data_IF_983050458367
#
_entry.id   IF_983050458367
#
_cell.length_a   1.000
_cell.length_b   1.000
_cell.length_c   1.000
_cell.angle_alpha   90.00
_cell.angle_beta   90.00
_cell.angle_gamma   90.00
#
_symmetry.space_group_name_H-M   'P 1'
#
loop_
_entity.id
_entity.type
_entity.pdbx_description
1 polymer ?
#
# COMPACT_ATOMS: atom_id res chain seq x y z
N UNK A 1 -14.11 -1.32 24.17
CA UNK A 1 -12.75 -2.55 25.04
C UNK A 1 -12.44 -3.33 23.67
N UNK A 2 -11.14 -2.99 22.71
CA UNK A 2 -10.60 -3.86 22.47
C UNK A 2 -10.26 -4.97 22.34
N UNK A 3 -11.11 -6.05 20.83
CA UNK A 3 -11.07 -7.03 21.04
C UNK A 3 -9.77 -8.00 20.22
N UNK A 4 -9.08 -8.99 20.51
CA UNK A 4 -7.77 -9.62 19.85
C UNK A 4 -8.30 -9.93 18.39
N UNK A 5 -9.54 -10.34 18.20
CA UNK A 5 -10.19 -10.23 16.76
C UNK A 5 -10.21 -8.48 16.00
N UNK A 6 -10.31 -7.85 16.71
CA UNK A 6 -10.07 -6.47 16.22
C UNK A 6 -8.83 -6.01 15.97
N UNK A 7 -7.93 -6.55 16.62
CA UNK A 7 -6.48 -6.24 16.32
C UNK A 7 -5.55 -7.13 15.15
N UNK A 8 -6.05 -8.42 15.40
CA UNK A 8 -5.79 -9.27 14.22
C UNK A 8 -6.50 -8.61 12.88
N UNK A 9 -8.11 -7.93 12.93
CA UNK A 9 -7.95 -7.51 11.69
C UNK A 9 -7.90 -6.05 11.44
N UNK A 10 -7.11 -5.48 12.63
CA UNK A 10 -6.02 -3.98 11.64
C UNK A 10 -5.06 -4.82 11.19
N UNK A 11 -3.97 -5.38 12.00
CA UNK A 11 -3.09 -6.18 10.99
C UNK A 11 -3.19 -6.79 9.73
N UNK A 12 -4.46 -7.43 9.59
CA UNK A 12 -4.74 -8.02 7.86
C UNK A 12 -4.93 -6.70 7.13
N UNK A 13 -5.40 -5.54 7.54
CA UNK A 13 -5.82 -4.34 7.33
C UNK A 13 -4.39 -3.44 7.03
N UNK A 14 -3.66 -3.63 7.70
CA UNK A 14 -2.00 -2.87 7.67
C UNK A 14 -1.20 -3.72 6.67
N UNK A 15 -1.32 -5.07 6.42
CA UNK A 15 -0.49 -6.01 5.70
C UNK A 15 -1.03 -5.85 4.29
N UNK A 16 -2.45 -6.47 3.98
CA UNK A 16 -2.71 -5.97 2.47
C UNK A 16 -2.55 -4.32 2.19
N UNK A 17 -2.81 -3.45 2.39
CA UNK A 17 -2.24 -2.12 2.13
C UNK A 17 -1.25 -2.09 1.86
N UNK A 18 -0.20 -2.40 2.85
CA UNK A 18 1.19 -2.43 2.53
C UNK A 18 1.77 -3.08 0.96
N UNK A 19 1.01 -3.80 1.18
CA UNK A 19 1.71 -5.31 0.20
C UNK A 19 1.06 -4.36 -1.24
N UNK A 20 -0.46 -3.89 -1.12
CA UNK A 20 -0.87 -3.41 -2.26
C UNK A 20 0.00 -2.11 -2.95
N UNK A 21 0.01 -1.10 -1.82
CA UNK A 21 1.25 -0.17 -2.03
C UNK A 21 2.51 -0.53 -2.71
N UNK A 22 3.12 -1.10 -1.68
CA UNK A 22 4.35 -1.48 -2.77
C UNK A 22 4.34 -2.56 -4.15
N UNK A 23 3.19 -3.20 -4.29
CA UNK A 23 2.80 -3.81 -6.20
C UNK A 23 2.59 -2.55 -7.29
N UNK A 24 1.90 -1.53 -6.36
CA UNK A 24 1.32 -0.65 -7.10
C UNK A 24 2.91 0.33 -7.29
N UNK A 25 3.66 0.50 -6.58
CA UNK A 25 4.46 1.37 -6.75
C UNK A 25 5.38 0.67 -7.85
N UNK A 26 5.74 -0.50 -7.49
CA UNK A 26 6.38 -1.36 -8.29
C UNK A 26 6.33 -1.42 -9.60
N UNK A 27 4.58 -1.56 -10.48
CA UNK A 27 3.83 -1.56 -11.51
C UNK A 27 4.14 -0.12 -11.82
N UNK A 28 3.65 1.24 -11.46
CA UNK A 28 4.47 2.54 -12.02
C UNK A 28 6.03 2.55 -12.02
N UNK A 29 6.76 2.11 -11.62
CA UNK A 29 7.78 2.17 -11.78
C UNK A 29 8.41 1.44 -13.07
N UNK A 30 7.50 0.26 -13.12
CA UNK A 30 8.15 -0.60 -14.83
C UNK A 30 7.44 -0.18 -15.97
N UNK A 31 6.00 0.83 -15.83
CA UNK A 31 5.25 1.12 -16.87
C UNK A 31 5.73 2.56 -16.85
N UNK A 32 6.22 3.37 -16.30
CA UNK A 32 6.66 5.00 -16.27
C UNK A 32 8.14 4.93 -16.91
N UNK A 33 8.65 5.02 -18.03
CA UNK A 33 9.55 5.59 -18.11
C UNK A 33 10.02 7.41 -17.92
N UNK A 34 10.26 7.54 -17.04
CA UNK A 34 10.21 9.19 -16.29
C UNK A 34 10.88 8.61 -14.90
N UNK A 35 11.49 9.84 -14.39
CA UNK A 35 12.09 9.94 -12.86
C UNK A 35 11.06 10.05 -12.13
N UNK A 36 10.59 10.91 -12.41
CA UNK A 36 9.61 11.46 -11.08
C UNK A 36 8.04 10.86 -11.61
N UNK A 37 7.72 10.34 -12.62
CA UNK A 37 6.50 9.45 -13.13
C UNK A 37 5.96 8.38 -11.97
N UNK A 38 6.79 7.86 -11.46
CA UNK A 38 6.73 6.71 -10.33
C UNK A 38 6.05 7.07 -9.12
N UNK A 39 7.08 7.91 -8.97
CA UNK A 39 6.71 8.59 -7.62
C UNK A 39 5.54 9.17 -7.26
N UNK A 40 4.63 10.35 -8.45
CA UNK A 40 3.40 11.08 -8.93
C UNK A 40 2.47 9.97 -8.52
N UNK A 41 2.07 9.22 -9.24
CA UNK A 41 1.42 8.03 -9.60
C UNK A 41 1.32 7.35 -8.53
N UNK A 42 2.62 7.06 -7.56
CA UNK A 42 2.19 6.08 -6.47
C UNK A 42 1.26 7.07 -5.58
N UNK A 43 1.86 8.65 -5.49
CA UNK A 43 1.56 9.25 -4.13
C UNK A 43 0.25 9.59 -4.52
N UNK A 44 -0.44 9.29 -5.36
CA UNK A 44 -1.82 10.26 -5.95
C UNK A 44 -2.71 9.07 -6.29
N UNK A 45 -2.24 7.90 -6.98
CA UNK A 45 -3.57 6.83 -7.54
C UNK A 45 -3.04 6.00 -6.05
N UNK A 46 -2.42 5.38 -5.67
CA UNK A 46 -2.73 4.64 -4.29
C UNK A 46 -3.10 4.95 -3.48
N UNK A 47 -3.28 6.02 -2.52
CA UNK A 47 -4.24 6.26 -1.80
C UNK A 47 -6.21 5.78 -1.64
N UNK A 48 -6.11 6.24 -3.21
CA UNK A 48 -7.49 5.90 -3.63
C UNK A 48 -7.97 4.09 -3.80
N UNK A 49 -7.09 3.60 -4.29
CA UNK A 49 -7.21 2.22 -3.85
C UNK A 49 -6.85 1.67 -2.66
N UNK A 50 -5.89 2.06 -1.88
CA UNK A 50 -6.07 1.35 -0.24
C UNK A 50 -7.09 2.29 0.85
N UNK A 51 -7.67 3.38 0.08
CA UNK A 51 -9.23 3.32 0.93
C UNK A 51 -10.16 2.60 0.44
N UNK A 52 -10.27 2.71 -0.93
CA UNK A 52 -11.47 1.66 -1.57
C UNK A 52 -11.21 -0.01 -0.80
N UNK A 53 -9.71 -0.25 -0.51
CA UNK A 53 -9.58 -1.46 0.19
C UNK A 53 -9.94 -1.55 1.58
N UNK A 54 -9.58 -0.32 2.64
CA UNK A 54 -10.68 0.01 3.95
C UNK A 54 -11.88 0.00 4.15
N UNK A 55 -12.52 0.27 3.04
CA UNK A 55 -14.06 0.50 2.88
C UNK A 55 -14.66 -0.69 2.91
N UNK A 56 -13.80 -1.84 2.06
CA UNK A 56 -14.27 -2.49 1.70
C UNK A 56 -13.90 -3.83 2.95
N UNK A 57 -12.64 -3.81 3.79
CA UNK A 57 -12.54 -4.80 4.79
C UNK A 57 -13.53 -4.53 5.91
N UNK A 58 -13.62 -2.84 6.08
CA UNK A 58 -14.32 -2.39 7.26
C UNK A 58 -15.74 -2.70 7.05
N UNK A 59 -16.50 -2.49 5.91
CA UNK A 59 -17.56 -3.03 5.73
C UNK A 59 -17.67 -4.30 6.19
N UNK A 60 -16.58 -5.13 5.56
CA UNK A 60 -16.52 -6.89 6.03
C UNK A 60 -16.69 -6.58 7.75
N UNK A 61 -16.69 -6.19 8.47
CA UNK A 61 -16.27 -5.99 9.93
C UNK A 61 -14.54 -6.14 10.53
N UNK A 62 -13.85 -6.14 9.19
CA UNK A 62 -12.70 -5.86 10.22
C UNK A 62 -12.00 -4.98 10.00
N UNK A 63 -11.37 -5.08 11.58
CA UNK A 63 -10.69 -3.74 12.14
C UNK A 63 -11.60 -3.25 13.62
N UNK A 64 -10.65 -2.36 14.57
CA UNK A 64 -10.99 -2.12 15.43
C UNK A 64 -12.25 -0.51 15.24
N UNK A 65 -12.69 0.08 16.02
CA UNK A 65 -13.02 1.54 15.72
C UNK A 65 -11.88 2.28 16.52
N UNK A 66 -11.26 2.79 15.62
CA UNK A 66 -9.93 4.17 15.73
C UNK A 66 -10.00 5.47 16.13
N UNK A 67 -11.53 5.67 16.47
CA UNK A 67 -11.98 6.80 16.99
C UNK A 67 -12.26 8.39 15.97
N UNK A 68 -11.71 7.54 15.02
CA UNK A 68 -11.52 8.99 14.27
C UNK A 68 -11.17 9.22 12.81
N UNK A 69 -11.60 9.37 12.09
CA UNK A 69 -11.16 9.27 10.11
C UNK A 69 -9.88 9.86 10.20
N UNK A 70 -9.43 10.69 10.67
CA UNK A 70 -8.03 11.21 11.08
C UNK A 70 -7.16 9.64 11.48
N UNK A 71 -7.35 9.13 12.33
CA UNK A 71 -6.21 8.00 13.10
C UNK A 71 -6.82 6.94 11.68
N UNK A 72 -7.75 6.69 10.96
CA UNK A 72 -8.41 5.52 10.38
C UNK A 72 -6.98 5.79 8.82
N UNK A 73 -7.27 7.22 8.47
CA UNK A 73 -6.61 7.61 7.28
C UNK A 73 -5.00 7.51 7.30
N UNK A 74 -4.18 8.25 8.74
CA UNK A 74 -3.19 8.08 8.79
C UNK A 74 -2.30 6.72 9.28
N UNK A 75 -3.35 5.45 10.20
CA UNK A 75 -3.10 4.51 9.96
C UNK A 75 -3.33 3.36 8.54
N UNK A 76 -4.24 3.52 8.13
CA UNK A 76 -4.44 2.15 7.26
C UNK A 76 -3.84 2.74 5.91
N UNK A 77 -3.70 4.10 5.25
CA UNK A 77 -3.58 4.45 4.23
C UNK A 77 -2.37 5.16 4.28
N UNK A 78 -2.21 6.15 5.03
CA UNK A 78 -0.74 6.77 4.82
C UNK A 78 0.89 5.91 5.23
N UNK A 79 0.40 5.33 6.82
CA UNK A 79 1.65 4.12 7.07
C UNK A 79 1.95 3.05 5.74
N UNK A 80 0.94 2.43 5.55
CA UNK A 80 1.31 1.12 4.56
C UNK A 80 1.64 2.11 3.38
N UNK A 81 1.30 3.56 2.67
CA UNK A 81 1.85 3.57 1.78
C UNK A 81 3.00 4.01 1.90
N UNK A 82 3.88 4.64 2.65
CA UNK A 82 4.63 5.07 2.85
C UNK A 82 6.00 3.58 3.42
N UNK A 83 5.52 2.82 3.73
CA UNK A 83 5.96 1.28 4.10
C UNK A 83 6.09 0.74 2.33
N UNK A 84 5.48 0.51 1.79
CA UNK A 84 4.99 0.02 0.74
C UNK A 84 6.30 0.76 -0.36
N UNK A 85 6.18 1.91 -0.28
CA UNK A 85 7.32 2.71 -1.20
C UNK A 85 8.65 2.89 -0.66
N UNK A 86 8.63 2.54 0.75
CA UNK A 86 10.09 2.52 1.20
C UNK A 86 10.72 0.98 1.07
N UNK A 87 9.65 0.13 0.85
CA UNK A 87 10.02 -1.61 0.41
C UNK A 87 10.72 -1.49 -0.89
N UNK A 88 9.86 -0.58 -1.66
CA UNK A 88 10.03 -1.19 -2.95
C UNK A 88 11.49 -0.28 -3.44
N UNK A 89 11.67 0.73 -3.15
CA UNK A 89 12.28 2.08 -3.24
C UNK A 89 13.97 1.63 -2.82
N UNK A 90 13.88 1.14 -1.64
CA UNK A 90 14.72 1.05 -0.53
C UNK A 90 15.59 -0.98 -0.44
N UNK A 91 14.78 -1.63 -0.76
CA UNK A 91 14.89 -3.13 -0.51
C UNK A 91 15.12 -4.05 -1.78
N UNK A 92 13.96 -3.13 -2.91
CA UNK A 92 14.30 -3.92 -4.34
C UNK A 92 14.77 -2.96 -4.96
N UNK A 93 15.92 -3.76 -6.16
CA UNK A 93 16.73 -3.59 -7.08
C UNK A 93 15.93 -2.71 -7.90
N UNK A 94 16.08 -1.74 -8.52
CA UNK A 94 15.48 -0.90 -9.66
C UNK A 94 15.16 -1.62 -11.15
N UNK A 95 13.76 -1.46 -11.40
CA UNK A 95 13.62 -2.45 -12.04
C UNK A 95 14.11 -2.71 -13.91
N UNK A 96 14.75 -1.87 -13.88
CA UNK A 96 16.19 -1.11 -15.46
C UNK A 96 17.27 -1.98 -14.80
N UNK A 97 17.61 -2.40 -13.33
CA UNK A 97 18.58 -3.68 -13.22
C UNK A 97 18.31 -4.82 -12.88
N UNK A 98 17.20 -5.14 -12.90
CA UNK A 98 16.60 -6.64 -13.12
C UNK A 98 16.68 -7.31 -14.87
N UNK A 99 17.84 -8.09 -14.72
CA UNK A 99 17.83 -8.70 -16.25
C UNK A 99 16.79 -9.42 -15.93
N UNK A 100 15.63 -9.32 -16.98
CA UNK A 100 14.70 -10.31 -17.56
C UNK A 100 15.16 -10.97 -18.89
N UNK A 101 14.69 -12.28 -18.83
CA UNK A 101 15.23 -13.41 -20.19
C UNK A 101 14.69 -12.60 -21.37
N UNK A 102 15.50 -12.87 -22.37
CA UNK A 102 15.65 -12.24 -23.92
C UNK A 102 14.03 -13.41 -24.49
N UNK A 103 13.16 -14.15 -24.09
CA UNK A 103 12.68 -14.91 -24.19
C UNK A 103 11.09 -15.60 -23.80
N UNK A 104 9.96 -14.43 -24.17
CA UNK A 104 8.79 -14.14 -23.78
C UNK A 104 8.05 -14.69 -25.20
#
# INVERSE_FOLDING_TARGET
MVSAVDIVGLFVILGVNSVVAALLTRFFRVQLNTQWGPIVYSVLLTPLVLVTLVLVMGGAGLGPNLGSAATVLGLTVVMPLALGMSFDYFWQPSPDEVEVPDNL
#
